data_IF_496515423052
#
_entry.id   IF_496515423052
#
_cell.length_a   1.000
_cell.length_b   1.000
_cell.length_c   1.000
_cell.angle_alpha   90.00
_cell.angle_beta   90.00
_cell.angle_gamma   90.00
#
_symmetry.space_group_name_H-M   'P 1'
#
loop_
_entity.id
_entity.type
_entity.pdbx_description
1 polymer ?
#
# COMPACT_ATOMS: atom_id res chain seq x y z
N UNK A 1 32.02 34.84 -12.01
CA UNK A 1 31.09 34.57 -12.45
C UNK A 1 31.01 33.45 -13.37
N UNK A 2 30.92 32.49 -12.98
CA UNK A 2 30.98 30.94 -13.48
C UNK A 2 29.98 30.66 -14.76
N UNK A 3 30.30 30.41 -15.38
CA UNK A 3 29.82 30.01 -16.73
C UNK A 3 28.77 28.19 -16.42
N UNK A 4 27.84 28.42 -16.35
CA UNK A 4 26.92 26.30 -16.86
C UNK A 4 27.09 26.45 -17.61
N UNK A 5 27.67 25.93 -18.91
CA UNK A 5 27.62 24.91 -19.70
C UNK A 5 26.69 23.78 -19.72
N UNK A 6 25.44 24.73 -20.18
CA UNK A 6 24.45 23.50 -20.56
C UNK A 6 24.87 22.50 -21.51
N UNK A 7 25.47 21.95 -21.19
CA UNK A 7 25.86 20.62 -22.81
C UNK A 7 24.51 19.23 -21.93
N UNK A 8 23.75 19.59 -22.28
CA UNK A 8 23.04 18.68 -23.33
C UNK A 8 21.48 19.53 -23.84
N UNK A 9 21.94 19.99 -25.41
CA UNK A 9 20.89 20.12 -26.09
C UNK A 9 20.00 18.90 -26.74
N UNK A 10 20.11 18.20 -26.33
CA UNK A 10 19.02 16.95 -26.51
C UNK A 10 17.69 17.62 -26.41
N UNK A 11 17.19 17.94 -27.86
CA UNK A 11 15.69 18.35 -27.68
C UNK A 11 15.14 17.50 -27.12
N UNK A 12 14.53 17.86 -25.90
CA UNK A 12 13.34 17.53 -25.09
C UNK A 12 12.18 17.72 -25.96
N UNK A 13 11.80 17.47 -26.86
CA UNK A 13 10.13 17.66 -27.31
C UNK A 13 9.34 16.91 -26.64
N UNK A 14 8.39 17.40 -26.21
CA UNK A 14 7.06 16.94 -25.90
C UNK A 14 6.63 16.17 -27.13
N UNK A 15 6.22 14.90 -26.45
CA UNK A 15 5.58 13.66 -26.69
C UNK A 15 6.85 13.04 -27.87
N UNK A 16 8.02 13.26 -27.71
CA UNK A 16 9.05 12.51 -28.38
C UNK A 16 8.87 10.58 -28.06
N UNK A 17 8.78 10.00 -28.85
CA UNK A 17 8.75 8.34 -28.65
C UNK A 17 10.42 8.06 -27.60
N UNK A 18 10.26 7.21 -27.07
CA UNK A 18 10.78 6.73 -25.96
C UNK A 18 11.34 7.54 -24.48
N UNK A 19 9.93 8.07 -23.78
CA UNK A 19 10.04 8.35 -22.88
C UNK A 19 10.86 7.93 -21.58
N UNK A 20 11.88 8.56 -21.01
CA UNK A 20 12.66 7.66 -20.07
C UNK A 20 12.56 8.57 -18.68
N UNK A 21 12.93 7.58 -17.50
CA UNK A 21 12.82 8.35 -16.00
C UNK A 21 13.78 9.56 -15.85
N UNK A 22 14.46 10.15 -16.81
CA UNK A 22 15.89 11.06 -17.45
C UNK A 22 15.15 12.44 -17.54
N UNK A 23 13.30 11.98 -18.34
CA UNK A 23 13.18 13.31 -19.23
C UNK A 23 13.04 14.30 -18.19
N UNK A 24 12.56 15.56 -18.34
CA UNK A 24 11.95 16.53 -17.96
C UNK A 24 10.77 16.41 -17.97
N UNK A 25 9.81 17.07 -17.58
CA UNK A 25 8.53 16.78 -17.44
C UNK A 25 7.17 17.45 -18.44
N UNK A 26 8.69 18.31 -18.86
CA UNK A 26 8.14 18.88 -20.45
C UNK A 26 7.91 17.90 -21.71
N UNK A 27 8.45 16.99 -21.36
CA UNK A 27 8.34 15.39 -22.17
C UNK A 27 7.09 14.87 -22.66
N UNK A 28 6.71 15.37 -21.20
CA UNK A 28 5.37 14.48 -20.93
C UNK A 28 3.94 15.37 -21.69
N UNK A 29 4.42 16.34 -22.33
CA UNK A 29 3.50 17.90 -22.24
C UNK A 29 3.18 18.43 -21.39
N UNK A 30 3.90 18.47 -19.85
CA UNK A 30 2.87 19.13 -18.46
C UNK A 30 3.91 20.11 -18.85
N UNK A 31 3.24 21.64 -18.47
CA UNK A 31 3.82 23.00 -18.68
C UNK A 31 2.90 23.57 -17.67
N UNK A 32 1.71 23.36 -17.26
CA UNK A 32 1.67 23.99 -15.79
C UNK A 32 1.47 22.53 -14.64
N UNK A 33 1.35 22.83 -13.18
CA UNK A 33 1.02 22.05 -11.75
C UNK A 33 -0.70 21.61 -12.26
N UNK A 34 -1.63 22.60 -12.94
CA UNK A 34 -2.69 22.28 -13.51
C UNK A 34 -2.76 20.97 -14.59
N UNK A 35 -2.15 20.59 -15.66
CA UNK A 35 -1.62 19.26 -16.28
C UNK A 35 -1.25 18.11 -15.27
N UNK A 36 -0.29 18.56 -14.39
CA UNK A 36 0.11 17.19 -13.60
C UNK A 36 -0.87 16.86 -12.95
N UNK A 37 -2.09 17.82 -12.28
CA UNK A 37 -3.18 17.54 -11.29
C UNK A 37 -3.82 16.35 -11.96
N UNK A 38 -4.37 16.90 -13.52
CA UNK A 38 -5.43 16.08 -14.70
C UNK A 38 -4.81 15.12 -14.71
N UNK A 39 -3.27 14.99 -14.89
CA UNK A 39 -2.62 13.40 -15.43
C UNK A 39 -3.05 12.22 -14.26
N UNK A 40 -2.65 12.94 -12.74
CA UNK A 40 -2.63 11.63 -11.66
C UNK A 40 -4.13 11.50 -11.30
N UNK A 41 -5.23 12.54 -11.61
CA UNK A 41 -6.48 12.32 -11.24
C UNK A 41 -7.15 11.27 -12.47
N UNK A 42 -6.51 11.31 -13.69
CA UNK A 42 -6.99 10.32 -15.24
C UNK A 42 -6.21 8.83 -14.90
N UNK A 43 -5.14 9.10 -14.12
CA UNK A 43 -4.49 7.59 -14.06
C UNK A 43 -5.18 7.02 -12.64
N UNK A 44 -5.57 8.12 -11.78
CA UNK A 44 -6.21 7.36 -10.40
C UNK A 44 -7.60 6.38 -11.20
N UNK A 45 -8.19 7.26 -11.75
CA UNK A 45 -10.01 6.41 -11.93
C UNK A 45 -9.48 5.61 -13.36
N UNK A 46 -8.37 4.89 -14.00
CA UNK A 46 -8.04 4.02 -14.53
C UNK A 46 -7.65 3.08 -14.02
N UNK A 47 -6.52 3.17 -12.62
CA UNK A 47 -6.48 2.16 -11.83
C UNK A 47 -7.76 1.95 -11.14
N UNK A 48 -8.52 2.88 -10.75
CA UNK A 48 -10.03 2.16 -9.74
C UNK A 48 -10.70 1.31 -10.57
N UNK A 49 -10.74 1.71 -12.47
CA UNK A 49 -11.12 0.76 -12.81
C UNK A 49 -11.32 -0.45 -13.39
N UNK A 50 -10.15 -0.70 -13.03
CA UNK A 50 -9.53 -2.36 -13.18
C UNK A 50 -10.33 -3.23 -12.57
N UNK A 51 -11.42 -3.96 -12.93
CA UNK A 51 -12.27 -5.01 -11.83
C UNK A 51 -11.10 -6.25 -12.01
N UNK A 52 -10.31 -6.04 -11.01
CA UNK A 52 -9.95 -7.19 -10.16
C UNK A 52 -10.47 -8.82 -10.14
N UNK A 53 -10.75 -9.98 -11.32
CA UNK A 53 -11.04 -10.83 -11.67
C UNK A 53 -10.53 -11.38 -10.18
N UNK A 54 -11.48 -11.73 -9.15
CA UNK A 54 -10.74 -12.76 -7.99
C UNK A 54 -10.69 -14.51 -8.59
N UNK A 55 -9.33 -14.31 -8.47
CA UNK A 55 -8.57 -16.14 -8.55
C UNK A 55 -9.57 -16.74 -7.06
N UNK A 56 -10.32 -17.70 -6.98
CA UNK A 56 -10.67 -18.55 -5.89
C UNK A 56 -9.28 -18.87 -5.06
N UNK A 57 -9.61 -19.33 -3.43
CA UNK A 57 -8.51 -19.47 -2.50
C UNK A 57 -8.08 -20.49 -2.90
N UNK A 58 -7.12 -20.53 -3.33
CA UNK A 58 -5.43 -21.64 -3.36
C UNK A 58 -4.64 -21.04 -1.83
N UNK A 59 -4.56 -21.83 -1.72
CA UNK A 59 -3.51 -22.31 -0.32
C UNK A 59 -2.11 -22.18 -0.57
N UNK A 60 -1.75 -21.47 -1.55
CA UNK A 60 -0.64 -20.78 -1.90
C UNK A 60 -0.11 -19.73 -1.17
N UNK A 61 1.50 -19.68 -1.51
CA UNK A 61 1.98 -18.52 -0.95
C UNK A 61 1.56 -17.28 -1.21
N UNK A 62 0.87 -16.14 -0.50
CA UNK A 62 -0.63 -15.19 -1.01
C UNK A 62 0.78 -14.17 -1.94
N UNK A 63 0.72 -14.09 -3.13
CA UNK A 63 1.85 -13.13 -3.52
C UNK A 63 1.18 -12.08 -4.37
N UNK A 64 0.37 -10.94 -2.96
CA UNK A 64 0.12 -9.69 -3.53
C UNK A 64 1.00 -8.26 -3.36
N UNK A 65 0.68 -7.88 -4.54
CA UNK A 65 1.82 -6.72 -4.60
C UNK A 65 1.51 -5.45 -3.76
N UNK A 66 0.35 -5.58 -2.88
CA UNK A 66 -0.20 -5.04 -1.75
C UNK A 66 -1.37 -5.69 -0.76
N UNK A 67 -0.96 -5.60 0.59
CA UNK A 67 -1.11 -6.09 1.35
C UNK A 67 -2.63 -5.51 2.16
N UNK A 68 -3.71 -6.10 2.09
CA UNK A 68 -5.15 -5.27 1.90
C UNK A 68 -5.50 -5.78 3.29
N UNK A 69 -6.92 -5.19 3.93
CA UNK A 69 -7.39 -5.37 5.50
C UNK A 69 -7.76 -6.99 5.24
N UNK A 70 -8.27 -7.26 4.68
CA UNK A 70 -8.63 -8.79 4.03
C UNK A 70 -7.62 -10.20 3.69
N UNK A 71 -6.67 -9.28 3.75
CA UNK A 71 -5.54 -10.87 3.73
C UNK A 71 -5.34 -11.18 4.76
N UNK A 72 -4.66 -12.60 5.50
CA UNK A 72 -4.57 -13.02 5.98
C UNK A 72 -2.82 -12.47 7.08
N UNK A 73 -3.37 -12.23 8.11
CA UNK A 73 -2.05 -12.29 9.07
C UNK A 73 -0.81 -12.83 8.70
N UNK A 74 -0.75 -14.03 8.15
CA UNK A 74 0.37 -14.66 7.12
C UNK A 74 1.20 -13.55 5.97
N UNK A 75 0.64 -12.77 5.27
CA UNK A 75 0.97 -11.90 4.68
C UNK A 75 2.03 -10.84 4.88
N UNK A 76 1.83 -10.36 6.26
CA UNK A 76 2.87 -9.16 7.23
C UNK A 76 4.10 -10.11 7.04
N UNK A 77 4.59 -11.58 7.10
CA UNK A 77 5.57 -11.94 6.56
C UNK A 77 6.37 -11.60 8.63
N UNK A 78 5.34 -12.17 9.13
CA UNK A 78 4.82 -12.23 10.86
C UNK A 78 6.38 -13.41 10.92
N UNK A 79 7.06 -13.49 12.45
CA UNK A 79 7.48 -14.33 12.83
C UNK A 79 6.45 -15.97 12.71
N UNK A 80 7.10 -16.82 12.70
CA UNK A 80 6.17 -18.07 13.19
C UNK A 80 5.75 -18.33 14.76
N UNK A 81 6.52 -17.71 15.65
CA UNK A 81 5.96 -17.17 16.88
C UNK A 81 5.47 -16.65 17.08
N UNK A 82 4.46 -15.55 16.44
CA UNK A 82 3.35 -14.71 16.02
C UNK A 82 2.11 -15.15 16.08
N UNK A 83 2.41 -15.72 14.67
CA UNK A 83 1.34 -16.63 13.71
C UNK A 83 0.75 -17.38 14.59
N UNK A 84 1.32 -18.36 15.20
CA UNK A 84 0.95 -19.60 16.29
C UNK A 84 0.43 -18.67 17.07
N UNK A 85 0.77 -17.78 17.59
CA UNK A 85 -0.23 -17.10 18.78
C UNK A 85 -1.45 -16.39 18.43
N UNK A 86 -1.47 -15.77 17.61
CA UNK A 86 -2.32 -15.08 16.68
C UNK A 86 -3.95 -16.42 16.17
N UNK A 87 -3.17 -17.54 16.07
CA UNK A 87 -4.13 -18.89 15.46
C UNK A 87 -4.41 -19.61 16.49
N UNK A 88 -4.02 -19.51 17.55
CA UNK A 88 -3.90 -20.17 18.84
C UNK A 88 -5.27 -20.31 19.24
N UNK A 89 -6.27 -19.71 18.59
CA UNK A 89 -7.61 -19.79 18.94
C UNK A 89 -8.94 -19.57 17.69
N UNK A 90 -8.21 -20.53 16.97
CA UNK A 90 -9.07 -21.31 15.81
C UNK A 90 -8.33 -20.50 14.70
N UNK A 91 -9.27 -20.11 13.91
CA UNK A 91 -8.60 -19.57 12.06
C UNK A 91 -7.64 -18.38 12.30
N UNK A 92 -6.61 -18.07 11.87
CA UNK A 92 -5.43 -17.36 11.67
C UNK A 92 -6.44 -15.94 11.66
N UNK A 93 -5.99 -14.41 12.02
CA UNK A 93 -7.18 -13.68 11.73
C UNK A 93 -6.51 -12.85 10.57
N UNK A 94 -7.43 -12.05 10.21
CA UNK A 94 -7.20 -11.24 8.83
C UNK A 94 -6.50 -9.62 9.41
N UNK A 95 -5.44 -9.59 8.48
CA UNK A 95 -5.15 -7.90 8.82
C UNK A 95 -5.84 -6.36 9.56
N UNK A 96 -6.71 -6.55 8.93
CA UNK A 96 -7.71 -6.16 9.67
C UNK A 96 -8.68 -6.26 11.04
N UNK A 97 -8.21 -7.27 11.24
CA UNK A 97 -8.80 -7.90 12.94
C UNK A 97 -7.48 -7.40 13.55
N UNK A 98 -6.29 -8.03 12.97
CA UNK A 98 -5.04 -7.52 13.83
C UNK A 98 -4.79 -5.99 14.36
N UNK A 99 -5.07 -5.29 13.22
CA UNK A 99 -5.24 -4.03 13.33
C UNK A 99 -6.36 -3.25 14.35
N UNK A 100 -7.57 -4.17 14.31
CA UNK A 100 -8.54 -3.59 15.41
C UNK A 100 -8.42 -3.81 16.74
N UNK A 101 -7.60 -5.02 16.73
CA UNK A 101 -6.93 -5.46 18.11
C UNK A 101 -5.47 -4.84 19.15
N UNK A 102 -4.97 -4.43 18.06
CA UNK A 102 -3.91 -3.45 18.33
C UNK A 102 -4.67 -2.48 18.84
N UNK A 103 -5.48 -1.69 18.07
CA UNK A 103 -6.08 0.37 18.03
C UNK A 103 -6.61 -0.62 19.65
N UNK A 104 -7.38 -1.43 20.05
CA UNK A 104 -8.44 -1.52 20.97
C UNK A 104 -7.23 -2.40 21.75
N UNK A 105 -6.23 -2.03 21.88
CA UNK A 105 -5.12 -2.76 23.19
C UNK A 105 -5.59 -4.10 23.23
N UNK A 106 -6.05 -5.19 22.70
CA UNK A 106 -6.62 -6.31 22.77
C UNK A 106 -5.46 -7.44 22.65
N UNK A 107 -4.43 -7.03 21.51
CA UNK A 107 -3.43 -7.44 21.34
C UNK A 107 -2.38 -8.12 22.50
N UNK A 108 -2.61 -7.36 23.59
CA UNK A 108 -1.95 -7.77 24.70
C UNK A 108 -2.74 -8.77 26.00
N UNK A 109 -3.98 -8.97 25.58
CA UNK A 109 -4.99 -10.26 25.89
C UNK A 109 -4.54 -11.35 25.29
N UNK A 110 -4.62 -11.59 23.90
CA UNK A 110 -3.69 -13.00 23.37
C UNK A 110 -2.68 -13.63 24.33
N UNK A 111 -2.60 -14.87 24.57
CA UNK A 111 -1.60 -15.69 24.90
C UNK A 111 -0.46 -15.61 24.15
N UNK A 112 0.67 -15.23 24.89
CA UNK A 112 2.00 -15.40 24.48
C UNK A 112 1.97 -14.32 23.38
N UNK A 113 1.11 -13.25 23.54
CA UNK A 113 1.44 -11.79 23.06
C UNK A 113 1.90 -11.20 23.68
N UNK A 114 3.47 -10.83 23.91
CA UNK A 114 4.30 -9.83 24.98
C UNK A 114 4.37 -8.31 24.20
N UNK A 115 5.37 -7.52 24.94
CA UNK A 115 5.45 -6.18 24.09
C UNK A 115 6.29 -6.23 23.44
N UNK A 116 7.49 -7.32 23.27
CA UNK A 116 8.22 -7.08 22.32
C UNK A 116 7.37 -7.97 20.76
N UNK A 117 6.25 -8.89 21.01
CA UNK A 117 5.70 -9.26 19.87
C UNK A 117 4.40 -8.39 19.09
N UNK A 118 3.89 -7.58 20.40
CA UNK A 118 2.99 -6.32 20.01
C UNK A 118 4.17 -5.32 19.17
N UNK A 119 5.45 -5.11 19.43
CA UNK A 119 5.97 -4.13 18.60
C UNK A 119 6.48 -4.48 17.19
N UNK A 120 6.91 -6.05 16.98
CA UNK A 120 6.71 -6.84 15.85
C UNK A 120 5.56 -6.64 14.92
N UNK A 121 4.69 -7.18 15.76
CA UNK A 121 3.71 -6.94 14.44
C UNK A 121 3.12 -5.37 14.12
N UNK A 122 3.86 -4.22 14.74
CA UNK A 122 3.09 -2.79 15.03
C UNK A 122 3.74 -2.50 13.59
N UNK A 123 5.37 -3.07 13.46
CA UNK A 123 6.68 -2.36 12.68
C UNK A 123 6.15 -3.09 10.93
N UNK A 124 5.53 -4.49 11.72
CA UNK A 124 5.23 -5.47 10.10
C UNK A 124 3.97 -4.87 9.47
N UNK A 125 2.87 -3.89 10.50
CA UNK A 125 1.82 -3.30 9.66
C UNK A 125 2.30 -1.98 9.06
N UNK A 126 3.36 -1.36 9.80
CA UNK A 126 3.82 -0.14 9.28
C UNK A 126 4.44 -0.22 8.12
N UNK A 127 5.17 -1.12 8.10
CA UNK A 127 5.78 -1.50 6.92
C UNK A 127 4.49 -1.95 5.42
N UNK A 128 3.92 -2.49 5.96
CA UNK A 128 2.80 -2.78 4.75
C UNK A 128 2.03 -1.51 4.77
N UNK A 129 2.35 -0.38 5.26
CA UNK A 129 1.48 0.84 5.06
C UNK A 129 0.43 1.17 5.89
N UNK A 130 -0.45 0.36 6.75
CA UNK A 130 -1.41 0.29 7.59
C UNK A 130 -0.30 1.28 9.05
N UNK A 131 -1.08 2.55 8.84
CA UNK A 131 -0.66 3.32 9.84
C UNK A 131 -1.72 2.98 11.45
N UNK A 132 -0.84 2.60 12.34
CA UNK A 132 -1.61 2.69 14.24
C UNK A 132 -2.19 4.10 14.46
N UNK A 133 -2.61 4.80 13.54
CA UNK A 133 -2.92 6.17 14.15
C UNK A 133 -4.44 6.29 14.17
N UNK A 134 -5.12 6.50 16.02
CA UNK A 134 -6.36 6.03 15.97
C UNK A 134 -7.51 6.90 15.25
N UNK A 135 -7.72 6.55 14.22
CA UNK A 135 -8.81 6.54 13.89
C UNK A 135 -9.36 7.64 12.28
N UNK A 136 -10.24 8.03 11.76
CA UNK A 136 -11.38 6.63 10.93
C UNK A 136 -10.85 7.08 9.12
N UNK A 137 -11.58 5.71 8.58
CA UNK A 137 -11.93 5.86 7.33
C UNK A 137 -12.72 4.64 6.96
N UNK A 138 -13.95 4.48 7.68
CA UNK A 138 -14.73 3.79 6.75
C UNK A 138 -14.86 4.96 5.58
N UNK A 139 -15.33 4.53 4.61
CA UNK A 139 -15.66 4.70 3.38
C UNK A 139 -16.48 3.83 2.71
N UNK A 140 -17.33 3.35 3.32
CA UNK A 140 -18.43 2.85 2.68
C UNK A 140 -19.51 4.11 2.21
N UNK A 141 -19.43 4.67 0.78
CA UNK A 141 -20.15 5.35 0.16
C UNK A 141 -20.04 4.57 -1.01
N UNK A 142 -21.21 4.33 -1.66
CA UNK A 142 -22.74 4.20 -1.23
C UNK A 142 -23.30 3.12 -2.44
N UNK A 143 -24.32 2.07 -2.12
CA UNK A 143 -25.37 1.31 -2.95
C UNK A 143 -26.45 2.15 -2.38
N UNK A 144 -27.57 2.38 -3.15
CA UNK A 144 -28.63 2.62 -2.99
C UNK A 144 -29.59 3.90 -3.59
N UNK A 145 -30.30 3.15 -4.39
CA UNK A 145 -31.27 4.13 -5.49
C UNK A 145 -31.26 3.77 -6.52
#
# INVERSE_FOLDING_TARGET
MAEVNDADGSAHVPGHEGITLWCPLSCLGLRTVGDLVRLLVETGRTAASQPHSSPMPTDGPHEHERVTFECPVTCLGLSRHVLHALSARGDAPTVGEVLRMLESGKLGDVRNIGRRRTGEIRTALIAAGFSASRYPSLRSDGRLG
#
